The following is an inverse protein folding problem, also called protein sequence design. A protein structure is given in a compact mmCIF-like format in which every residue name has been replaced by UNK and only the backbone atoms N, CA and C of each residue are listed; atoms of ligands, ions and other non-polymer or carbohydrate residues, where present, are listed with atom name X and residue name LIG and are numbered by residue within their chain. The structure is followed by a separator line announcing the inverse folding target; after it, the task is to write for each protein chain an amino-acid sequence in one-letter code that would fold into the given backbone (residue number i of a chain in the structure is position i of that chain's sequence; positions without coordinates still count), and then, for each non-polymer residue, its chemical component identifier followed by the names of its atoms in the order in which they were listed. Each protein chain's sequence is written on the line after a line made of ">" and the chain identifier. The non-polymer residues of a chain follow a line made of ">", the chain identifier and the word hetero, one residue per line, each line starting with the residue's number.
data_IF_824140215266
#
_entry.id   IF_824140215266
#
_cell.length_a   1.000
_cell.length_b   1.000
_cell.length_c   1.000
_cell.angle_alpha   90.00
_cell.angle_beta   90.00
_cell.angle_gamma   90.00
#
_symmetry.space_group_name_H-M   'P 1'
#
loop_
_entity.id
_entity.type
_entity.pdbx_description
1 polymer ?
#
# COMPACT_ATOMS: atom_id res chain seq x y z
N UNK A 1 -10.84 14.46 -14.96
CA UNK A 1 -10.57 13.57 -14.37
C UNK A 1 -10.12 12.25 -15.06
N UNK A 2 -8.93 11.79 -15.76
CA UNK A 2 -8.36 11.01 -16.52
C UNK A 2 -8.59 9.80 -16.41
N UNK A 3 -8.93 8.78 -16.96
CA UNK A 3 -9.39 7.37 -16.47
C UNK A 3 -7.74 6.73 -16.49
N UNK A 4 -7.59 5.55 -15.56
CA UNK A 4 -5.97 4.43 -15.40
C UNK A 4 -6.15 3.94 -16.98
N UNK A 5 -7.06 4.46 -18.02
CA UNK A 5 -6.91 3.11 -19.05
C UNK A 5 -5.56 4.56 -20.03
N UNK A 6 -4.66 5.53 -19.59
CA UNK A 6 -3.88 6.62 -20.01
C UNK A 6 -2.81 5.99 -19.53
N UNK A 7 -2.35 5.16 -18.38
CA UNK A 7 -1.38 4.82 -17.88
C UNK A 7 -0.73 3.50 -18.99
N UNK A 8 0.50 3.59 -19.11
CA UNK A 8 1.67 3.00 -19.40
C UNK A 8 1.59 1.45 -19.01
N UNK A 9 1.60 0.14 -19.77
CA UNK A 9 1.47 -1.45 -19.32
C UNK A 9 2.61 -0.94 -18.10
N UNK A 10 3.30 -1.00 -18.13
CA UNK A 10 4.54 -1.33 -17.83
C UNK A 10 4.20 -0.30 -15.82
N UNK A 11 3.66 0.68 -16.16
CA UNK A 11 3.59 1.26 -15.20
C UNK A 11 1.86 1.74 -14.23
N UNK A 12 1.29 0.77 -15.34
CA UNK A 12 0.04 -0.35 -14.48
C UNK A 12 0.51 -1.17 -13.78
N UNK A 13 1.13 -2.29 -14.19
CA UNK A 13 1.89 -3.28 -13.52
C UNK A 13 2.70 -3.32 -12.32
N UNK A 14 3.51 -2.13 -12.19
CA UNK A 14 4.64 -1.24 -11.21
C UNK A 14 3.35 -0.72 -9.79
N UNK A 15 2.21 -0.32 -10.83
CA UNK A 15 1.51 0.17 -9.59
C UNK A 15 0.48 -1.17 -8.87
N UNK A 16 0.03 -2.34 -9.86
CA UNK A 16 -0.61 -3.43 -9.03
C UNK A 16 0.22 -4.25 -8.47
N UNK A 17 1.44 -4.66 -8.49
CA UNK A 17 2.56 -4.95 -7.43
C UNK A 17 2.72 -4.23 -6.11
N UNK A 18 3.28 -2.77 -6.86
CA UNK A 18 2.67 -2.05 -5.19
C UNK A 18 1.78 -2.02 -3.87
N UNK A 19 0.70 -2.63 -5.02
CA UNK A 19 -1.06 -2.71 -4.62
C UNK A 19 -1.00 -3.59 -3.31
N UNK A 20 -0.17 -5.06 -4.43
CA UNK A 20 -0.59 -6.06 -3.59
C UNK A 20 0.25 -6.59 -2.31
N UNK A 21 1.23 -5.50 -2.25
CA UNK A 21 2.66 -4.99 -1.19
C UNK A 21 1.49 -4.75 0.14
N UNK A 22 1.08 -3.60 -0.19
CA UNK A 22 0.04 -3.08 0.44
C UNK A 22 -1.21 -3.76 1.49
N UNK A 23 -1.41 -4.91 0.56
CA UNK A 23 -3.02 -5.58 0.80
C UNK A 23 -2.09 -6.51 1.99
N UNK A 24 -0.79 -7.32 1.18
CA UNK A 24 -0.05 -8.18 2.49
C UNK A 24 0.14 -7.38 3.67
N UNK A 25 0.44 -6.45 4.00
CA UNK A 25 0.80 -5.42 5.25
C UNK A 25 -0.52 -5.32 6.02
N UNK A 26 -1.95 -4.58 5.48
CA UNK A 26 -2.75 -4.76 5.87
C UNK A 26 -3.52 -6.16 6.36
N UNK A 27 -3.07 -7.33 6.04
CA UNK A 27 -3.18 -9.03 6.35
C UNK A 27 -2.17 -9.41 7.25
N UNK A 28 -1.07 -8.47 7.48
CA UNK A 28 0.03 -8.57 8.55
C UNK A 28 -0.17 -7.64 9.85
N UNK A 29 -1.16 -6.69 10.01
CA UNK A 29 -1.96 -5.66 10.43
C UNK A 29 -3.16 -6.97 11.64
N UNK A 30 -3.63 -7.28 10.49
CA UNK A 30 -4.72 -8.14 10.90
C UNK A 30 -4.55 -9.01 11.96
N UNK A 31 -3.06 -10.34 11.63
CA UNK A 31 -2.69 -10.96 11.99
C UNK A 31 -2.27 -10.60 13.51
N UNK A 32 -1.26 -9.02 13.40
CA UNK A 32 -0.83 -9.01 14.79
C UNK A 32 -1.85 -8.67 15.89
N UNK A 33 -2.64 -8.10 15.21
CA UNK A 33 -4.23 -7.96 16.13
C UNK A 33 -4.74 -9.20 16.85
N UNK A 34 -4.98 -10.07 15.86
CA UNK A 34 -5.49 -11.77 16.37
C UNK A 34 -4.21 -12.32 17.11
N UNK A 35 -3.15 -12.10 17.19
CA UNK A 35 -1.76 -12.67 17.60
C UNK A 35 -1.69 -11.72 19.39
N UNK A 36 -2.52 -10.66 19.64
CA UNK A 36 -2.79 -9.50 20.57
C UNK A 36 -1.07 -8.69 20.95
N UNK A 37 -0.49 -8.36 19.59
CA UNK A 37 0.79 -7.97 19.54
C UNK A 37 0.62 -6.65 20.13
N UNK A 38 2.02 -5.91 20.94
CA UNK A 38 1.96 -4.71 21.73
C UNK A 38 1.45 -3.20 20.12
N UNK A 39 1.03 -2.55 21.01
CA UNK A 39 -0.26 -1.55 20.32
C UNK A 39 1.22 -0.33 19.27
N UNK A 40 2.32 -0.91 20.05
CA UNK A 40 3.60 0.37 19.21
C UNK A 40 3.64 -0.50 18.09
N UNK A 41 4.01 -2.12 18.22
CA UNK A 41 4.27 -2.51 16.84
C UNK A 41 3.39 -2.32 15.50
N UNK A 42 1.83 -2.67 16.29
CA UNK A 42 0.85 -2.25 15.42
C UNK A 42 1.21 -0.98 14.54
N UNK A 43 1.03 -0.05 15.32
CA UNK A 43 0.99 1.19 15.05
C UNK A 43 2.31 2.06 14.15
N UNK A 44 3.68 0.94 14.50
CA UNK A 44 4.61 1.01 13.54
C UNK A 44 4.12 0.46 11.78
N UNK A 45 3.74 -0.68 12.00
CA UNK A 45 2.91 -1.33 10.58
C UNK A 45 2.32 0.14 10.11
N UNK A 46 1.26 0.12 10.41
CA UNK A 46 0.20 0.99 10.02
C UNK A 46 0.86 2.41 9.42
N UNK A 47 1.49 2.90 10.33
CA UNK A 47 2.63 3.83 9.39
C UNK A 47 3.37 3.44 8.51
N UNK A 48 4.02 2.59 8.17
CA UNK A 48 4.32 1.83 6.93
C UNK A 48 3.89 1.49 6.05
N UNK A 49 2.44 1.33 6.17
CA UNK A 49 1.16 1.13 5.40
C UNK A 49 0.87 2.69 4.74
N UNK A 50 0.11 3.47 5.64
CA UNK A 50 0.25 4.92 5.29
C UNK A 50 1.74 5.43 4.41
N UNK A 51 2.81 5.10 4.91
CA UNK A 51 3.82 5.45 4.00
C UNK A 51 3.84 4.74 2.17
N UNK A 52 3.41 3.77 2.39
CA UNK A 52 3.51 3.08 0.72
C UNK A 52 1.95 3.50 0.29
N UNK A 53 0.93 3.59 1.08
CA UNK A 53 -0.09 4.17 -0.33
C UNK A 53 -0.15 5.80 -0.39
N UNK A 54 1.02 6.54 0.32
CA UNK A 54 1.26 7.69 -0.17
C UNK A 54 2.06 7.35 -1.21
N UNK A 55 3.11 6.93 -1.45
CA UNK A 55 4.14 7.04 -2.47
C UNK A 55 3.30 6.30 -3.42
N UNK A 56 2.57 5.21 -3.87
CA UNK A 56 1.86 4.94 -4.62
C UNK A 56 0.52 6.22 -5.54
N UNK A 57 -0.36 6.98 -4.63
CA UNK A 57 -0.72 8.30 -4.52
C UNK A 57 0.60 9.00 -5.92
N UNK A 58 1.21 9.64 -4.76
CA UNK A 58 1.90 10.40 -5.57
C UNK A 58 3.00 10.08 -7.27
N UNK A 59 2.76 8.35 -7.39
CA UNK A 59 3.35 8.20 -8.59
C UNK A 59 2.00 8.02 -9.35
N UNK A 60 1.18 7.99 -9.02
CA UNK A 60 -0.31 8.18 -9.83
C UNK A 60 -0.49 9.48 -9.89
N UNK A 61 0.30 10.82 -9.34
CA UNK A 61 -0.21 12.15 -9.85
C UNK A 61 0.95 12.98 -10.71
N UNK A 62 2.11 11.69 -11.14
CA UNK A 62 3.36 12.20 -12.26
C UNK A 62 3.15 11.82 -13.52
N UNK A 63 2.03 10.50 -13.79
CA UNK A 63 1.89 10.17 -14.51
C UNK A 63 0.60 10.84 -15.52
#
# INVERSE_FOLDING_TARGET
>A
MTSVNHLSEATRNDITQRLKRIEGQARGIQRMMEEERDCQEVLNQIAAMRAATHALGMQLLEE
#
